data_IF_800990129619
#
_entry.id   IF_800990129619
#
_cell.length_a   1.000
_cell.length_b   1.000
_cell.length_c   1.000
_cell.angle_alpha   90.00
_cell.angle_beta   90.00
_cell.angle_gamma   90.00
#
_symmetry.space_group_name_H-M   'P 1'
#
loop_
_entity.id
_entity.type
_entity.pdbx_description
1 polymer ?
#
# COMPACT_ATOMS: atom_id res chain seq x y z
N UNK A 1 -3.63 -10.49 17.40
CA UNK A 1 -4.13 -9.36 17.88
C UNK A 1 -3.76 -8.54 16.65
N UNK A 2 -4.45 -7.35 16.58
CA UNK A 2 -4.43 -6.24 15.71
C UNK A 2 -3.65 -5.14 16.39
N UNK A 3 -2.24 -4.99 15.05
CA UNK A 3 -1.66 -3.69 15.68
C UNK A 3 -1.88 -2.30 15.52
N UNK A 4 -2.16 -1.15 16.09
CA UNK A 4 -1.95 0.04 15.84
C UNK A 4 -1.28 0.80 14.73
N UNK A 5 -2.03 1.52 13.63
CA UNK A 5 -1.07 1.63 12.72
C UNK A 5 -0.08 2.80 13.42
N UNK A 6 1.04 2.72 12.37
CA UNK A 6 2.15 3.41 12.21
C UNK A 6 1.72 4.37 10.72
N UNK A 7 2.70 5.85 10.89
CA UNK A 7 2.37 6.50 10.31
C UNK A 7 3.20 6.17 8.98
N UNK A 8 2.49 6.66 8.15
CA UNK A 8 3.47 6.46 6.99
C UNK A 8 4.59 6.65 6.71
N UNK A 9 5.17 7.91 7.35
CA UNK A 9 6.35 8.37 7.56
C UNK A 9 7.62 7.74 8.53
N UNK A 10 6.58 6.75 9.37
CA UNK A 10 7.85 6.02 9.80
C UNK A 10 8.98 5.41 9.23
N UNK A 11 10.00 4.89 9.17
CA UNK A 11 11.12 4.32 8.21
C UNK A 11 11.20 2.79 8.45
N UNK A 12 11.85 2.14 7.49
CA UNK A 12 12.00 0.59 7.20
C UNK A 12 12.34 -0.22 8.53
N UNK A 13 13.08 0.65 9.60
CA UNK A 13 13.71 0.14 10.45
C UNK A 13 12.33 0.15 12.30
N UNK A 14 11.71 0.79 11.95
CA UNK A 14 10.49 1.22 12.64
C UNK A 14 8.97 0.13 12.51
N UNK A 15 9.11 -0.09 11.15
CA UNK A 15 8.50 -1.02 10.86
C UNK A 15 8.97 -2.79 11.00
N UNK A 16 9.70 -2.72 10.56
CA UNK A 16 10.74 -4.05 10.92
C UNK A 16 10.90 -4.29 12.88
N UNK A 17 10.61 -4.10 12.89
CA UNK A 17 11.30 -3.53 14.67
C UNK A 17 9.80 -3.96 15.02
N UNK A 18 8.44 -3.49 15.11
CA UNK A 18 6.94 -3.46 15.16
C UNK A 18 6.83 -4.85 14.79
N UNK A 19 6.91 -5.22 13.85
CA UNK A 19 6.24 -6.63 13.09
C UNK A 19 7.01 -7.93 13.13
N UNK A 20 8.30 -7.58 13.83
CA UNK A 20 9.21 -9.01 13.64
C UNK A 20 10.09 -8.94 13.00
N UNK A 21 9.73 -8.32 11.30
CA UNK A 21 10.45 -8.34 10.12
C UNK A 21 11.78 -9.08 10.02
N UNK A 22 11.66 -10.02 9.28
CA UNK A 22 13.66 -10.32 8.67
C UNK A 22 13.43 -9.98 7.22
N UNK A 23 14.56 -9.66 6.94
CA UNK A 23 14.85 -8.53 5.43
C UNK A 23 14.29 -9.16 4.77
N UNK A 24 14.34 -10.87 4.13
CA UNK A 24 13.61 -11.55 3.23
C UNK A 24 12.48 -11.52 3.36
N UNK A 25 11.31 -11.38 4.56
CA UNK A 25 9.83 -10.55 4.67
C UNK A 25 9.48 -9.93 3.83
N UNK A 26 10.65 -9.02 4.18
CA UNK A 26 10.23 -7.34 4.22
C UNK A 26 10.65 -7.43 2.75
N UNK A 27 11.29 -7.76 2.30
CA UNK A 27 11.75 -8.01 0.55
C UNK A 27 10.23 -8.20 -0.04
N UNK A 28 9.71 -9.33 0.40
CA UNK A 28 8.95 -9.96 -0.07
C UNK A 28 7.32 -8.76 -0.66
N UNK A 29 7.22 -8.62 0.93
CA UNK A 29 5.86 -7.47 1.40
C UNK A 29 6.34 -6.15 0.23
N UNK A 30 7.31 -5.50 0.47
CA UNK A 30 7.74 -4.41 -0.65
C UNK A 30 7.60 -4.69 -2.24
N UNK A 31 8.09 -5.95 -2.60
CA UNK A 31 7.92 -6.53 -3.82
C UNK A 31 6.38 -6.86 -4.51
N UNK A 32 5.80 -7.04 -3.20
CA UNK A 32 4.37 -7.35 -3.62
C UNK A 32 3.57 -5.73 -3.61
N UNK A 33 4.06 -4.99 -2.95
CA UNK A 33 3.60 -3.59 -3.13
C UNK A 33 4.04 -3.05 -3.66
N UNK A 34 5.34 -3.10 -4.83
CA UNK A 34 6.06 -2.29 -6.00
C UNK A 34 4.84 -3.23 -7.15
N UNK A 35 4.65 -4.49 -7.42
CA UNK A 35 3.60 -4.84 -8.21
C UNK A 35 2.29 -4.00 -8.06
N UNK A 36 1.42 -4.22 -7.14
CA UNK A 36 0.18 -3.86 -6.60
C UNK A 36 0.40 -1.68 -7.51
N UNK A 37 1.96 -1.21 -6.87
CA UNK A 37 1.57 0.10 -7.14
C UNK A 37 2.27 0.19 -9.21
N UNK A 38 2.74 -0.33 -9.85
CA UNK A 38 2.71 -0.65 -10.81
C UNK A 38 1.26 -0.90 -11.53
N UNK A 39 1.36 -1.93 -11.01
CA UNK A 39 -0.94 -2.04 -11.26
C UNK A 39 -1.72 -0.89 -11.67
N UNK A 40 -1.39 0.34 -10.42
CA UNK A 40 -2.33 0.98 -9.96
C UNK A 40 -1.87 2.20 -10.87
N UNK A 41 -0.52 2.46 -10.94
CA UNK A 41 0.16 3.59 -11.40
C UNK A 41 -0.18 3.74 -12.88
N UNK A 42 -0.35 2.27 -13.84
CA UNK A 42 -0.74 2.43 -15.46
C UNK A 42 -2.12 2.42 -15.48
N UNK A 43 -2.98 2.92 -14.51
CA UNK A 43 -4.19 2.54 -15.19
C UNK A 43 -4.98 3.66 -14.36
N UNK A 44 -5.67 4.79 -16.18
CA UNK A 44 -6.30 5.69 -16.12
C UNK A 44 -7.72 5.42 -15.27
N UNK A 45 -7.98 4.80 -14.70
CA UNK A 45 -9.36 4.23 -13.86
C UNK A 45 -9.34 4.75 -12.17
N UNK A 46 -7.91 4.58 -12.03
CA UNK A 46 -7.94 5.10 -10.73
C UNK A 46 -7.20 6.14 -9.98
N UNK A 47 -7.32 7.47 -10.86
CA UNK A 47 -6.65 8.31 -10.83
C UNK A 47 -8.56 9.30 -10.73
N UNK A 48 -7.87 10.79 -9.38
CA UNK A 48 -9.19 11.46 -9.24
C UNK A 48 -9.19 11.99 -10.41
N UNK A 49 -10.91 12.79 -10.23
CA UNK A 49 -12.15 12.91 -11.46
C UNK A 49 -10.98 14.56 -11.70
N UNK A 50 -10.11 15.07 -11.09
CA UNK A 50 -9.10 16.15 -11.38
C UNK A 50 -8.07 15.79 -12.35
N UNK A 51 -7.82 15.11 -11.64
CA UNK A 51 -6.45 14.28 -12.58
C UNK A 51 -6.36 13.56 -13.50
N UNK A 52 -7.62 13.16 -14.24
CA UNK A 52 -8.32 12.36 -15.28
C UNK A 52 -8.60 13.72 -16.25
N UNK A 53 -8.58 14.97 -15.90
CA UNK A 53 -9.21 15.88 -16.74
C UNK A 53 -8.13 16.82 -17.23
N UNK A 54 -6.75 16.54 -16.50
CA UNK A 54 -5.41 17.37 -16.51
C UNK A 54 -4.47 16.79 -17.76
N UNK A 55 -5.00 17.42 -19.09
CA UNK A 55 -3.76 16.85 -19.60
C UNK A 55 -2.36 17.08 -19.70
N UNK A 56 -1.82 17.22 -18.15
CA UNK A 56 -0.60 17.11 -18.24
C UNK A 56 0.10 15.81 -17.30
N UNK A 57 -1.46 14.97 -16.93
CA UNK A 57 -0.45 14.16 -16.01
C UNK A 57 -0.27 13.11 -17.17
N UNK A 58 0.51 12.44 -16.89
CA UNK A 58 1.04 11.53 -17.77
C UNK A 58 1.99 10.20 -16.86
N UNK A 59 1.47 9.10 -17.47
CA UNK A 59 1.89 7.49 -16.62
C UNK A 59 3.48 7.53 -16.72
N UNK A 60 4.48 7.27 -15.31
CA UNK A 60 2.91 6.63 -14.42
C UNK A 60 3.27 7.73 -13.11
N UNK A 61 1.51 7.63 -13.38
CA UNK A 61 0.70 8.53 -12.53
C UNK A 61 1.25 8.57 -10.58
N UNK A 62 1.30 9.80 -10.11
CA UNK A 62 1.89 9.74 -8.76
C UNK A 62 1.15 9.47 -8.04
N UNK A 63 1.41 9.15 -6.47
CA UNK A 63 0.60 9.13 -5.67
C UNK A 63 -0.91 10.18 -5.29
N UNK A 64 -0.43 11.39 -5.40
CA UNK A 64 -1.33 12.50 -5.13
C UNK A 64 -2.54 12.37 -6.55
N UNK A 65 -2.23 11.98 -7.13
CA UNK A 65 -2.81 12.04 -8.24
C UNK A 65 -4.58 10.69 -8.15
N UNK A 66 -4.05 9.82 -7.57
CA UNK A 66 -4.48 8.52 -7.38
C UNK A 66 -5.61 8.64 -6.68
N UNK A 67 -6.77 8.44 -7.08
CA UNK A 67 -8.07 8.85 -5.70
C UNK A 67 -7.89 7.79 -4.41
N UNK A 68 -8.37 7.97 -3.38
CA UNK A 68 -8.39 7.18 -2.14
C UNK A 68 -9.21 5.91 -1.99
N UNK A 69 -10.13 6.13 -2.89
CA UNK A 69 -10.87 4.78 -3.24
C UNK A 69 -10.21 3.62 -3.63
N UNK A 70 -9.12 4.11 -4.92
CA UNK A 70 -8.47 3.41 -5.38
C UNK A 70 -7.20 2.82 -4.94
N UNK A 71 -6.70 3.78 -4.05
CA UNK A 71 -5.40 3.06 -3.04
C UNK A 71 -6.37 2.39 -1.98
N UNK A 72 -7.59 2.43 -1.32
CA UNK A 72 -8.12 1.63 -0.69
C UNK A 72 -7.80 0.55 -1.45
N UNK A 73 -8.88 -0.32 -2.70
CA UNK A 73 -9.04 -1.33 -3.42
C UNK A 73 -7.93 -1.56 -3.32
N UNK A 74 -6.82 -1.31 -4.00
CA UNK A 74 -5.37 -1.42 -4.25
C UNK A 74 -4.79 -2.27 -2.69
N UNK A 75 -4.95 -1.64 -1.72
CA UNK A 75 -4.22 -2.10 -0.24
C UNK A 75 -5.08 -3.41 0.19
N UNK A 76 -6.36 -3.34 0.12
CA UNK A 76 -7.34 -4.72 0.32
C UNK A 76 -7.02 -6.01 -1.11
N UNK A 77 -6.81 -5.55 -2.37
CA UNK A 77 -5.97 -6.64 -2.88
C UNK A 77 -4.83 -7.15 -2.55
N UNK A 78 -3.73 -6.34 -2.60
CA UNK A 78 -2.39 -6.82 -1.65
C UNK A 78 -2.61 -7.56 -0.77
N UNK A 79 -3.38 -7.04 0.10
CA UNK A 79 -3.74 -8.52 1.50
C UNK A 79 -4.35 -9.33 1.08
N UNK A 80 -5.27 -9.38 0.08
CA UNK A 80 -5.94 -11.06 -0.14
C UNK A 80 -5.30 -11.69 -1.53
N UNK A 81 -4.11 -11.10 -1.90
CA UNK A 81 -3.59 -11.94 -3.21
C UNK A 81 -1.96 -12.07 -2.30
N UNK A 82 -1.95 -11.75 -1.05
CA UNK A 82 -0.71 -11.69 -0.44
C UNK A 82 0.08 -13.34 -0.36
N UNK A 83 1.24 -13.74 -0.47
CA UNK A 83 1.65 -15.32 0.00
C UNK A 83 1.40 -15.18 1.19
N UNK A 84 1.91 -16.65 1.53
CA UNK A 84 1.31 -17.26 2.47
C UNK A 84 2.45 -16.83 3.84
N UNK A 85 3.66 -16.59 3.52
CA UNK A 85 4.64 -15.89 4.45
C UNK A 85 4.59 -14.79 4.66
N UNK A 86 3.82 -13.67 3.76
CA UNK A 86 3.91 -12.40 3.68
C UNK A 86 2.03 -12.37 4.57
N UNK A 87 0.94 -12.66 3.98
CA UNK A 87 -0.03 -12.59 4.71
C UNK A 87 -0.60 -12.56 6.52
N UNK A 88 0.50 -13.37 7.10
CA UNK A 88 0.25 -12.98 8.80
C UNK A 88 0.65 -12.04 9.08
N UNK A 89 1.36 -10.82 8.39
CA UNK A 89 1.58 -9.71 8.70
C UNK A 89 0.71 -8.87 8.49
N UNK A 90 0.54 -8.59 6.86
CA UNK A 90 -0.95 -8.18 6.95
C UNK A 90 -1.99 -8.11 8.32
N UNK A 91 -2.23 -9.38 8.05
CA UNK A 91 -3.10 -9.88 9.29
C UNK A 91 -3.05 -8.95 10.58
N UNK A 92 -1.81 -8.84 11.16
CA UNK A 92 -1.21 -7.65 12.19
C UNK A 92 -2.04 -6.67 12.05
N UNK A 93 -1.41 -6.14 10.45
CA UNK A 93 -1.42 -4.74 10.18
C UNK A 93 -3.34 -4.30 9.86
N UNK A 94 -4.07 -5.63 9.90
CA UNK A 94 -5.33 -5.22 9.87
C UNK A 94 -6.24 -4.53 10.97
N UNK A 95 -7.23 -3.47 10.60
CA UNK A 95 -7.99 -2.99 11.61
C UNK A 95 -9.41 -2.11 10.36
N UNK A 96 -10.21 -2.27 11.35
CA UNK A 96 -11.13 -1.99 10.93
C UNK A 96 -11.51 -0.66 11.50
N UNK A 97 -12.39 0.59 10.57
CA UNK A 97 -12.94 1.22 11.15
C UNK A 97 -14.56 1.30 10.69
N UNK A 98 -15.29 2.48 11.05
CA UNK A 98 -17.00 2.58 11.48
C UNK A 98 -17.63 2.02 9.99
N UNK A 99 -16.63 2.05 8.84
CA UNK A 99 -16.86 2.21 7.26
C UNK A 99 -16.53 0.79 6.51
N UNK A 100 -15.22 0.95 6.91
CA UNK A 100 -14.08 0.12 5.57
C UNK A 100 -13.39 -1.37 6.96
N UNK A 101 -12.71 -2.18 6.25
CA UNK A 101 -11.70 -2.90 6.86
C UNK A 101 -10.60 -2.10 5.99
N UNK A 102 -9.40 -1.74 6.59
CA UNK A 102 -7.73 -1.11 6.70
C UNK A 102 -7.07 -2.32 6.71
N UNK A 103 -5.60 -1.70 6.30
CA UNK A 103 -4.68 -2.42 6.45
C UNK A 103 -3.40 -1.35 6.86
N UNK A 104 -2.98 -0.97 7.08
CA UNK A 104 -1.82 0.14 7.69
C UNK A 104 -0.58 -0.66 7.40
N UNK A 105 -0.54 -1.72 7.02
CA UNK A 105 1.05 -2.35 6.80
C UNK A 105 0.71 -2.28 4.81
N UNK A 106 -0.07 -2.84 4.84
CA UNK A 106 0.10 -2.60 2.97
C UNK A 106 -0.24 -1.64 2.35
N UNK A 107 -0.76 -0.68 3.37
CA UNK A 107 -0.34 0.97 2.82
C UNK A 107 0.63 1.90 3.08
N UNK A 108 1.02 1.12 4.54
CA UNK A 108 2.55 1.44 4.29
C UNK A 108 3.56 1.45 3.44
N UNK A 109 3.60 0.36 2.87
CA UNK A 109 4.54 -0.40 1.85
C UNK A 109 4.15 -0.06 0.56
N UNK A 110 2.92 0.16 0.06
CA UNK A 110 2.50 0.80 -0.99
C UNK A 110 2.61 2.16 -0.91
N UNK A 111 2.30 2.88 -0.02
CA UNK A 111 2.98 4.66 -0.06
C UNK A 111 4.37 4.68 -0.38
N UNK A 112 5.35 3.84 0.45
CA UNK A 112 6.59 4.13 0.33
C UNK A 112 7.43 3.27 -1.14
N UNK A 113 6.06 2.41 -2.15
CA UNK A 113 6.86 1.91 -2.94
C UNK A 113 6.73 3.48 -4.39
N UNK A 114 5.42 4.18 -3.84
CA UNK A 114 5.27 5.22 -4.33
C UNK A 114 6.68 6.24 -4.59
N UNK A 115 6.97 6.70 -3.21
CA UNK A 115 8.02 7.45 -2.49
C UNK A 115 9.03 7.41 -2.76
N UNK A 116 10.06 6.06 -3.03
CA UNK A 116 11.47 5.17 -3.37
C UNK A 116 11.06 4.65 -4.42
N UNK A 117 10.32 5.48 -5.64
CA UNK A 117 10.97 4.81 -7.06
C UNK A 117 12.11 5.09 -7.77
#
# INVERSE_FOLDING_TARGET
>A
MSMPPLPQSADKSAICARLGLSDRIHKLLLKEAEIARDALSCNPYNLTDQSKTDPSVCEPYLWDEISETAKHSCVLMVVRDACPETRPYYYMGCYRTAVNEENWVARWYLWHSFRYR
#
